data_IF_281455566111
#
_entry.id   IF_281455566111
#
_cell.length_a   1.000
_cell.length_b   1.000
_cell.length_c   1.000
_cell.angle_alpha   90.00
_cell.angle_beta   90.00
_cell.angle_gamma   90.00
#
_symmetry.space_group_name_H-M   'P 1'
#
loop_
_entity.id
_entity.type
_entity.pdbx_description
1 polymer ?
#
# COMPACT_ATOMS: atom_id res chain seq x y z
N UNK A 1 -20.83 74.29 15.64
CA UNK A 1 -19.98 73.11 14.70
C UNK A 1 -20.21 72.35 14.89
N UNK A 2 -20.74 71.76 14.27
CA UNK A 2 -21.07 70.02 14.08
C UNK A 2 -19.74 69.47 13.42
N UNK A 3 -19.46 68.39 14.42
CA UNK A 3 -18.22 67.19 13.71
C UNK A 3 -19.16 65.77 13.33
N UNK A 4 -19.19 65.66 11.88
CA UNK A 4 -19.76 64.52 11.67
C UNK A 4 -18.73 63.18 11.69
N UNK A 5 -19.40 62.52 13.07
CA UNK A 5 -18.69 61.17 13.01
C UNK A 5 -18.80 60.11 11.79
N UNK A 6 -18.25 59.74 11.09
CA UNK A 6 -18.05 58.83 9.51
C UNK A 6 -18.07 57.56 10.32
N UNK A 7 -19.36 57.09 10.42
CA UNK A 7 -19.41 55.58 10.33
C UNK A 7 -18.48 54.76 9.85
N UNK A 8 -17.32 54.00 10.24
CA UNK A 8 -16.84 53.10 9.55
C UNK A 8 -17.56 51.90 9.39
N UNK A 9 -18.66 51.61 8.30
CA UNK A 9 -19.06 50.41 8.48
C UNK A 9 -17.97 49.62 8.12
N UNK A 10 -17.82 48.61 8.99
CA UNK A 10 -17.05 47.35 8.97
C UNK A 10 -17.99 46.51 7.78
N UNK A 11 -17.74 46.63 6.40
CA UNK A 11 -18.29 45.92 5.62
C UNK A 11 -16.79 44.90 5.08
N UNK A 12 -16.90 43.82 6.06
CA UNK A 12 -15.62 42.82 5.93
C UNK A 12 -15.60 41.73 6.74
N UNK A 13 -17.04 41.33 6.39
CA UNK A 13 -16.85 39.54 7.06
C UNK A 13 -15.41 39.19 6.17
N UNK A 14 -14.84 38.18 7.28
CA UNK A 14 -13.10 37.42 6.68
C UNK A 14 -13.85 36.62 6.27
N UNK A 15 -13.69 36.84 4.93
CA UNK A 15 -13.77 35.51 3.87
C UNK A 15 -12.62 34.99 3.65
N UNK A 16 -12.75 34.21 4.60
CA UNK A 16 -11.89 32.88 4.52
C UNK A 16 -12.12 32.07 3.07
N UNK A 17 -11.11 32.53 1.92
CA UNK A 17 -10.79 31.28 1.01
C UNK A 17 -11.71 30.30 1.15
N UNK A 18 -12.57 29.78 0.63
CA UNK A 18 -13.44 28.36 0.68
C UNK A 18 -13.49 28.19 -0.46
N UNK A 19 -13.06 26.47 -0.49
CA UNK A 19 -12.52 26.07 -2.17
C UNK A 19 -14.04 24.92 -1.90
N UNK A 20 -15.45 25.12 -2.11
CA UNK A 20 -16.72 24.81 -2.16
C UNK A 20 -16.43 23.58 -3.27
N UNK A 21 -17.03 22.79 -2.67
CA UNK A 21 -17.18 21.16 -3.15
C UNK A 21 -18.57 21.14 -4.15
N UNK A 22 -18.18 21.54 -5.48
CA UNK A 22 -19.41 21.95 -6.05
C UNK A 22 -19.55 20.77 -7.51
N UNK A 23 -18.98 19.94 -7.36
CA UNK A 23 -19.31 18.31 -8.33
C UNK A 23 -18.36 17.45 -7.99
N UNK A 24 -19.45 16.00 -7.74
CA UNK A 24 -18.89 14.57 -7.72
C UNK A 24 -19.40 13.72 -9.03
N UNK A 25 -18.46 12.84 -9.57
CA UNK A 25 -18.71 12.14 -10.41
C UNK A 25 -17.92 10.83 -10.09
N UNK A 26 -18.91 9.59 -10.16
CA UNK A 26 -18.13 8.50 -10.14
C UNK A 26 -18.13 7.75 -11.23
N UNK A 27 -17.38 6.94 -11.37
CA UNK A 27 -17.39 5.94 -12.60
C UNK A 27 -16.81 4.85 -12.00
N UNK A 28 -17.28 3.57 -13.12
CA UNK A 28 -16.47 2.24 -13.33
C UNK A 28 -15.58 2.34 -14.25
N UNK A 29 -14.29 1.86 -13.76
CA UNK A 29 -13.34 1.66 -14.42
C UNK A 29 -12.80 0.28 -14.27
N UNK A 30 -11.87 -0.14 -15.18
CA UNK A 30 -10.89 -2.00 -14.82
C UNK A 30 -9.65 -1.75 -14.26
N UNK A 31 -9.88 -2.52 -13.40
CA UNK A 31 -8.37 -2.55 -12.77
C UNK A 31 -7.34 -3.19 -13.49
N UNK A 32 -6.02 -3.98 -12.97
CA UNK A 32 -5.07 -4.43 -14.04
C UNK A 32 -5.14 -5.66 -14.17
N UNK A 33 -6.53 -6.52 -13.31
CA UNK A 33 -6.56 -7.74 -13.77
C UNK A 33 -8.36 -7.68 -14.35
N UNK A 34 -8.24 -6.85 -15.11
CA UNK A 34 -9.82 -6.62 -16.06
C UNK A 34 -11.25 -6.50 -15.23
N UNK A 35 -10.86 -6.23 -13.93
CA UNK A 35 -12.18 -6.46 -12.63
C UNK A 35 -12.47 -4.85 -12.81
N UNK A 36 -14.51 -4.86 -12.67
CA UNK A 36 -14.52 -3.46 -12.20
C UNK A 36 -13.48 -2.89 -10.86
N UNK A 37 -13.12 -1.69 -10.86
CA UNK A 37 -12.93 -0.68 -9.69
C UNK A 37 -13.54 0.85 -9.82
N UNK A 38 -13.58 1.32 -8.98
CA UNK A 38 -14.44 2.84 -8.89
C UNK A 38 -13.26 3.57 -9.02
N UNK A 39 -13.78 4.98 -10.09
CA UNK A 39 -12.77 6.34 -10.31
C UNK A 39 -13.76 7.26 -9.60
N UNK A 40 -13.21 8.13 -8.98
CA UNK A 40 -14.30 9.79 -8.69
C UNK A 40 -13.65 10.45 -8.77
N UNK A 41 -14.24 11.37 -9.39
CA UNK A 41 -14.07 12.73 -9.55
C UNK A 41 -14.88 14.05 -9.31
N UNK A 42 -13.87 14.93 -8.10
CA UNK A 42 -14.44 16.29 -7.53
C UNK A 42 -14.00 17.16 -7.77
N UNK A 43 -14.84 18.47 -8.04
CA UNK A 43 -14.54 19.70 -8.64
C UNK A 43 -14.74 20.43 -7.71
N UNK A 44 -13.69 21.64 -6.83
CA UNK A 44 -13.81 22.22 -6.20
C UNK A 44 -13.88 23.58 -6.85
N UNK A 45 -14.50 24.62 -6.50
CA UNK A 45 -14.87 26.51 -7.15
C UNK A 45 -14.27 26.87 -5.80
N UNK A 46 -13.72 27.82 -6.43
CA UNK A 46 -13.08 29.46 -5.33
C UNK A 46 -13.89 30.04 -5.05
N UNK A 47 -14.64 30.34 -4.27
CA UNK A 47 -15.80 31.15 -3.89
C UNK A 47 -15.74 32.23 -4.35
N UNK A 48 -14.32 32.75 -4.59
CA UNK A 48 -14.03 34.17 -4.48
C UNK A 48 -13.69 34.64 -6.29
N UNK A 49 -13.04 33.68 -6.55
CA UNK A 49 -12.45 34.00 -8.13
C UNK A 49 -13.56 33.01 -8.97
N UNK A 50 -14.30 32.57 -8.82
CA UNK A 50 -15.20 31.35 -9.26
C UNK A 50 -14.32 29.90 -10.35
N UNK A 51 -12.75 30.18 -9.96
CA UNK A 51 -11.71 28.91 -10.62
C UNK A 51 -12.16 27.44 -9.65
N UNK A 52 -12.25 27.08 -10.88
CA UNK A 52 -12.64 25.62 -10.57
C UNK A 52 -11.09 24.22 -10.63
N UNK A 53 -11.17 23.76 -10.03
CA UNK A 53 -10.28 22.45 -9.65
C UNK A 53 -10.65 21.25 -9.79
N UNK A 54 -10.24 19.96 -10.74
CA UNK A 54 -10.77 19.07 -10.82
C UNK A 54 -9.73 17.89 -10.27
N UNK A 55 -9.84 16.81 -8.98
CA UNK A 55 -8.94 15.56 -8.26
C UNK A 55 -10.01 14.45 -8.93
N UNK A 56 -9.29 13.77 -9.90
CA UNK A 56 -9.56 12.28 -9.74
C UNK A 56 -8.95 11.03 -9.12
N UNK A 57 -9.21 10.31 -8.73
CA UNK A 57 -8.80 9.12 -8.12
C UNK A 57 -9.18 8.31 -8.16
N UNK A 58 -8.96 6.80 -8.70
CA UNK A 58 -9.31 5.38 -8.57
C UNK A 58 -8.87 4.50 -7.27
N UNK A 59 -9.36 3.85 -7.34
CA UNK A 59 -9.09 2.72 -5.76
C UNK A 59 -8.63 1.09 -6.48
N UNK A 60 -7.76 0.83 -5.90
CA UNK A 60 -7.26 -0.67 -6.26
C UNK A 60 -8.22 -1.55 -5.21
N UNK A 61 -7.44 -3.16 -5.40
CA UNK A 61 -8.53 -4.16 -5.39
C UNK A 61 -7.94 -5.14 -4.96
N UNK A 62 -7.64 -5.97 -3.77
CA UNK A 62 -7.38 -7.14 -3.41
C UNK A 62 -7.60 -8.34 -3.59
N UNK A 63 -6.31 -9.25 -4.12
CA UNK A 63 -6.68 -10.22 -4.55
C UNK A 63 -7.12 -11.52 -3.58
N UNK A 64 -6.14 -11.43 -2.16
CA UNK A 64 -6.06 -11.86 -0.78
C UNK A 64 -7.09 -10.57 0.30
N UNK A 65 -8.30 -10.77 0.61
CA UNK A 65 -8.43 -9.69 1.66
C UNK A 65 -8.52 -10.41 3.31
N UNK A 66 -8.06 -9.33 3.95
CA UNK A 66 -8.16 -9.95 5.31
C UNK A 66 -9.63 -9.96 5.84
N UNK A 67 -9.74 -10.67 6.93
CA UNK A 67 -11.49 -10.60 7.27
C UNK A 67 -12.06 -9.07 7.76
N UNK A 68 -10.74 -8.40 8.56
CA UNK A 68 -11.17 -7.14 9.21
C UNK A 68 -11.11 -5.89 8.04
N UNK A 69 -10.50 -6.33 7.39
CA UNK A 69 -10.62 -5.09 5.99
C UNK A 69 -11.96 -4.39 5.70
N UNK A 70 -12.22 -2.72 5.79
CA UNK A 70 -13.40 -2.58 5.12
C UNK A 70 -14.06 -2.77 3.87
N UNK A 71 -15.70 -2.73 3.85
CA UNK A 71 -16.28 -3.67 2.89
C UNK A 71 -15.68 -2.97 1.59
N UNK A 72 -14.97 -3.50 0.41
CA UNK A 72 -15.19 -3.25 -0.68
C UNK A 72 -16.45 -3.63 -1.15
N UNK A 73 -17.21 -2.57 -2.02
CA UNK A 73 -18.84 -2.88 -1.81
C UNK A 73 -18.60 -3.32 -3.61
N UNK A 74 -19.37 -4.99 -3.95
CA UNK A 74 -19.74 -5.35 -5.32
C UNK A 74 -21.14 -5.41 -5.24
N UNK A 75 -21.64 -5.50 -6.54
CA UNK A 75 -22.99 -5.77 -7.10
C UNK A 75 -23.60 -7.15 -6.52
N UNK A 76 -22.79 -7.91 -6.50
CA UNK A 76 -23.08 -9.45 -6.60
C UNK A 76 -24.24 -9.96 -7.36
N UNK A 77 -24.05 -9.62 -8.39
CA UNK A 77 -24.88 -10.00 -9.90
C UNK A 77 -24.36 -10.44 -10.91
N UNK A 78 -25.03 -10.98 -11.78
CA UNK A 78 -23.94 -11.60 -13.19
C UNK A 78 -23.14 -10.85 -13.84
N UNK A 79 -23.15 -9.44 -13.91
CA UNK A 79 -22.89 -8.35 -14.50
C UNK A 79 -21.41 -8.62 -13.56
N UNK A 80 -20.15 -8.71 -14.51
CA UNK A 80 -18.88 -9.69 -14.14
C UNK A 80 -18.74 -10.35 -13.22
N UNK A 81 -19.20 -11.51 -13.72
CA UNK A 81 -19.24 -12.73 -12.53
C UNK A 81 -19.89 -12.24 -11.25
N UNK A 82 -20.36 -10.92 -10.76
CA UNK A 82 -20.86 -10.44 -9.33
C UNK A 82 -19.56 -9.15 -9.22
N UNK A 83 -18.25 -9.00 -10.15
CA UNK A 83 -17.32 -8.24 -9.24
C UNK A 83 -17.96 -6.48 -9.75
N UNK A 84 -19.15 -6.91 -10.33
CA UNK A 84 -19.90 -5.19 -10.55
C UNK A 84 -19.48 -4.08 -9.76
N UNK A 85 -19.17 -2.96 -9.99
CA UNK A 85 -19.17 -1.59 -8.54
C UNK A 85 -20.23 -0.48 -8.94
N UNK A 86 -21.88 -1.19 -9.49
CA UNK A 86 -22.56 -0.06 -9.86
C UNK A 86 -23.12 0.68 -8.86
N UNK A 87 -23.04 -0.50 -7.41
CA UNK A 87 -24.13 -0.08 -6.04
C UNK A 87 -22.91 1.03 -5.51
N UNK A 88 -21.78 0.95 -5.51
CA UNK A 88 -20.29 1.85 -4.74
C UNK A 88 -20.55 3.22 -5.73
N UNK A 89 -20.50 2.74 -7.06
CA UNK A 89 -20.51 4.22 -8.04
C UNK A 89 -22.04 5.09 -8.21
N UNK A 90 -22.84 4.66 -7.57
CA UNK A 90 -24.38 4.87 -7.18
C UNK A 90 -24.12 5.49 -6.29
N UNK A 91 -23.39 4.89 -5.03
CA UNK A 91 -23.23 5.54 -3.80
C UNK A 91 -22.52 7.44 -3.86
N UNK A 92 -21.46 7.37 -4.79
CA UNK A 92 -20.76 8.37 -5.02
C UNK A 92 -21.59 9.05 -5.78
N UNK A 93 -22.31 8.93 -6.33
CA UNK A 93 -23.30 10.13 -7.81
C UNK A 93 -24.41 10.20 -7.00
N UNK A 94 -24.84 9.72 -5.46
CA UNK A 94 -26.57 10.27 -4.99
C UNK A 94 -25.69 10.59 -3.11
N UNK A 95 -25.85 9.86 -2.12
CA UNK A 95 -25.77 9.74 -1.08
C UNK A 95 -23.94 10.20 -0.65
N UNK A 96 -22.86 10.39 -1.42
CA UNK A 96 -21.98 10.89 -0.98
C UNK A 96 -21.89 12.42 -1.83
N UNK A 97 -22.44 12.76 -2.84
CA UNK A 97 -22.64 13.89 -3.62
C UNK A 97 -23.02 14.70 -2.65
N UNK A 98 -24.71 14.17 -2.53
CA UNK A 98 -25.92 15.07 -0.98
C UNK A 98 -24.46 15.38 -0.24
N UNK A 99 -24.04 14.69 0.48
CA UNK A 99 -23.25 15.06 2.10
C UNK A 99 -22.32 16.01 1.82
N UNK A 100 -21.56 16.09 0.81
CA UNK A 100 -20.52 17.02 0.72
C UNK A 100 -20.14 18.19 -0.21
N UNK A 101 -21.81 18.20 -1.07
CA UNK A 101 -22.05 19.37 -2.20
C UNK A 101 -21.76 20.59 -1.36
N UNK A 102 -21.37 21.38 -1.19
CA UNK A 102 -21.23 22.43 -0.71
C UNK A 102 -20.09 22.75 0.52
N UNK A 103 -19.98 21.67 0.98
CA UNK A 103 -18.80 21.43 1.74
C UNK A 103 -17.43 22.57 1.51
N UNK A 104 -16.45 22.39 2.36
CA UNK A 104 -14.55 22.93 2.19
C UNK A 104 -14.44 22.03 1.62
N UNK A 105 -13.57 21.41 0.43
CA UNK A 105 -12.41 20.76 0.12
C UNK A 105 -11.25 20.43 0.93
N UNK A 106 -11.08 21.50 1.29
CA UNK A 106 -9.73 21.82 2.13
C UNK A 106 -9.82 21.30 3.60
N UNK A 107 -10.68 20.71 3.86
CA UNK A 107 -10.52 20.31 5.41
C UNK A 107 -10.77 18.42 4.97
N UNK A 108 -10.18 17.92 4.49
CA UNK A 108 -9.85 16.77 4.57
C UNK A 108 -10.41 16.24 5.59
N UNK A 109 -10.16 16.26 7.28
CA UNK A 109 -10.67 15.41 8.02
C UNK A 109 -11.89 15.60 8.31
N UNK A 110 -12.45 16.58 7.85
CA UNK A 110 -13.79 16.58 7.99
C UNK A 110 -14.63 16.26 6.88
N UNK A 111 -14.08 15.83 5.44
CA UNK A 111 -14.76 15.01 4.58
C UNK A 111 -15.02 14.21 4.63
N UNK A 112 -13.93 13.40 5.50
CA UNK A 112 -13.53 12.19 5.90
C UNK A 112 -14.75 11.65 6.83
N UNK A 113 -14.45 12.63 7.70
CA UNK A 113 -15.84 12.34 8.99
C UNK A 113 -16.68 12.06 8.46
N UNK A 114 -17.14 13.14 7.04
CA UNK A 114 -19.09 12.81 6.92
C UNK A 114 -19.04 11.98 5.75
N UNK A 115 -18.01 11.28 5.30
CA UNK A 115 -17.96 10.34 4.15
C UNK A 115 -18.12 9.12 5.63
N UNK A 116 -17.88 9.17 6.93
CA UNK A 116 -17.60 7.86 7.70
C UNK A 116 -19.21 7.81 8.42
N UNK A 117 -19.83 8.92 8.67
CA UNK A 117 -20.82 9.43 9.42
C UNK A 117 -22.10 9.19 8.47
N UNK A 118 -22.04 9.49 6.62
CA UNK A 118 -23.05 9.28 5.84
C UNK A 118 -22.93 7.42 5.66
N UNK A 119 -21.68 6.70 5.80
CA UNK A 119 -22.05 5.34 5.88
C UNK A 119 -22.50 4.90 7.22
N UNK A 120 -22.43 5.46 8.14
CA UNK A 120 -22.90 4.92 9.61
C UNK A 120 -22.78 3.23 10.00
N UNK A 121 -21.81 2.50 9.32
CA UNK A 121 -21.27 1.17 9.61
C UNK A 121 -19.77 1.30 10.11
N UNK A 122 -19.29 0.64 11.19
CA UNK A 122 -18.26 0.49 11.33
C UNK A 122 -16.86 0.13 10.55
N UNK A 123 -17.42 -0.86 9.55
CA UNK A 123 -16.30 -1.24 8.22
C UNK A 123 -17.15 -0.72 6.84
N UNK A 124 -17.47 0.33 6.60
CA UNK A 124 -17.94 1.30 5.55
C UNK A 124 -18.62 0.17 4.76
N UNK A 125 -19.58 -0.62 5.35
CA UNK A 125 -20.69 -2.03 4.64
C UNK A 125 -21.74 -1.05 3.62
N UNK A 126 -22.69 0.17 4.14
CA UNK A 126 -23.20 0.88 3.60
C UNK A 126 -22.73 1.31 2.32
N UNK A 127 -21.76 2.50 2.27
CA UNK A 127 -21.39 3.24 0.33
C UNK A 127 -20.23 2.43 0.17
N UNK A 128 -19.79 1.59 0.88
CA UNK A 128 -18.48 0.86 0.45
C UNK A 128 -17.30 1.48 0.16
N UNK A 129 -16.31 0.51 1.04
CA UNK A 129 -14.50 1.71 1.38
C UNK A 129 -14.03 2.00 -0.19
N UNK A 130 -14.94 1.23 -0.94
CA UNK A 130 -14.15 1.88 -2.45
C UNK A 130 -14.68 3.43 -2.92
N UNK A 131 -16.04 3.43 -2.31
CA UNK A 131 -16.92 4.63 -2.91
C UNK A 131 -16.03 5.62 -2.06
N UNK A 132 -15.78 5.38 -0.59
CA UNK A 132 -15.46 6.34 -0.14
C UNK A 132 -14.41 6.93 -0.20
N UNK A 133 -13.10 5.87 -0.39
CA UNK A 133 -11.78 6.09 -0.82
C UNK A 133 -11.48 7.05 -2.02
N UNK A 134 -12.54 6.64 -2.54
CA UNK A 134 -11.89 6.87 -3.94
C UNK A 134 -12.52 9.09 -4.20
N UNK A 135 -13.80 9.27 -3.33
CA UNK A 135 -13.68 10.49 -2.36
C UNK A 135 -12.86 11.13 -2.48
N UNK A 136 -12.07 10.63 -1.14
CA UNK A 136 -11.33 10.86 -0.31
C UNK A 136 -10.08 11.35 -0.84
N UNK A 137 -9.83 10.52 -1.83
CA UNK A 137 -8.66 11.04 -2.67
C UNK A 137 -8.92 11.74 -3.72
N UNK A 138 -9.50 11.80 -3.97
CA UNK A 138 -10.01 13.10 -5.34
C UNK A 138 -10.01 14.39 -4.64
N UNK A 139 -10.48 14.46 -3.26
CA UNK A 139 -10.46 15.89 -2.57
C UNK A 139 -9.52 16.21 -2.08
N UNK A 140 -8.51 15.35 -1.98
CA UNK A 140 -7.12 15.28 -1.70
C UNK A 140 -6.37 16.18 -2.86
N UNK A 141 -6.60 15.27 -3.89
CA UNK A 141 -6.01 15.94 -4.97
C UNK A 141 -6.68 17.02 -5.38
N UNK A 142 -7.58 17.59 -5.43
CA UNK A 142 -8.41 18.60 -5.90
C UNK A 142 -8.26 19.80 -4.94
N UNK A 143 -7.88 19.74 -3.93
CA UNK A 143 -7.38 20.46 -2.75
C UNK A 143 -5.98 21.08 -3.04
N UNK A 144 -5.14 20.22 -3.36
CA UNK A 144 -3.61 20.55 -4.12
C UNK A 144 -3.66 21.07 -4.80
N UNK A 145 -4.58 20.75 -5.98
CA UNK A 145 -4.59 21.44 -7.00
C UNK A 145 -4.94 22.70 -7.02
N UNK A 146 -5.32 23.22 -6.30
CA UNK A 146 -6.24 24.56 -6.02
C UNK A 146 -5.40 25.37 -5.31
N UNK A 147 -4.67 24.88 -3.92
CA UNK A 147 -3.23 25.75 -3.62
C UNK A 147 -2.23 25.84 -4.41
N UNK A 148 -1.99 24.98 -5.20
CA UNK A 148 -1.00 24.65 -6.17
C UNK A 148 -0.14 24.31 -5.74
N UNK A 149 0.27 23.35 -5.19
CA UNK A 149 1.20 22.47 -4.35
C UNK A 149 1.45 21.07 -4.84
N UNK A 150 2.43 20.25 -4.80
CA UNK A 150 2.32 18.95 -5.19
C UNK A 150 1.34 17.70 -3.78
N UNK A 151 0.81 16.61 -4.24
CA UNK A 151 0.27 16.35 -3.39
C UNK A 151 0.72 16.01 -2.10
N UNK A 152 2.03 15.58 -2.51
CA UNK A 152 2.76 15.01 -1.06
C UNK A 152 2.88 15.77 0.16
N UNK A 153 3.15 17.28 -0.52
CA UNK A 153 3.61 18.80 0.06
C UNK A 153 2.16 19.03 0.77
N UNK A 154 0.97 18.65 0.34
CA UNK A 154 -0.48 19.12 0.55
C UNK A 154 -0.82 17.95 2.07
N UNK A 155 -0.85 16.28 1.74
CA UNK A 155 -0.96 15.87 2.82
C UNK A 155 -0.04 15.41 4.08
N UNK A 156 1.23 16.01 3.90
CA UNK A 156 2.33 15.57 4.73
C UNK A 156 3.17 17.01 5.27
N UNK A 157 2.51 18.24 4.74
CA UNK A 157 3.39 19.35 4.93
C UNK A 157 4.97 19.63 4.50
N UNK A 158 5.48 20.66 4.86
CA UNK A 158 6.99 21.53 4.29
C UNK A 158 7.71 20.94 4.35
N UNK A 159 8.13 19.38 5.16
CA UNK A 159 9.14 18.46 6.07
C UNK A 159 8.68 17.50 5.21
N UNK A 160 8.60 17.17 3.80
CA UNK A 160 8.20 15.66 3.13
C UNK A 160 9.20 16.12 2.00
N UNK A 161 10.41 15.08 1.93
CA UNK A 161 11.40 15.13 1.48
C UNK A 161 12.46 13.58 2.15
N UNK A 162 11.77 12.75 2.43
CA UNK A 162 12.40 11.36 2.50
C UNK A 162 11.74 10.41 0.91
N UNK A 163 12.73 9.91 0.27
CA UNK A 163 12.14 8.91 -0.70
C UNK A 163 12.29 7.38 0.26
N UNK A 164 11.32 7.19 -0.27
CA UNK A 164 10.84 5.49 0.16
C UNK A 164 12.11 4.77 -0.38
N UNK A 165 12.30 3.45 -0.08
CA UNK A 165 13.29 2.68 -0.27
C UNK A 165 11.96 1.30 -1.30
N UNK A 166 12.31 1.06 -2.30
CA UNK A 166 11.45 0.20 -2.99
C UNK A 166 11.80 -1.12 -2.27
N UNK A 167 10.32 -1.98 -1.91
CA UNK A 167 10.00 -3.11 -1.50
C UNK A 167 10.19 -3.73 -3.19
N UNK A 168 10.67 -4.44 -4.25
CA UNK A 168 10.39 -4.93 -5.48
C UNK A 168 9.99 -6.27 -5.26
N UNK A 169 8.74 -6.67 -5.53
CA UNK A 169 8.51 -8.08 -5.85
C UNK A 169 8.50 -8.28 -7.31
N UNK A 170 9.73 -9.07 -7.63
CA UNK A 170 10.46 -9.74 -8.73
C UNK A 170 10.05 -10.97 -8.92
N UNK A 171 9.62 -12.14 -7.63
CA UNK A 171 9.26 -13.27 -8.24
C UNK A 171 7.95 -13.73 -7.09
N UNK A 172 7.13 -13.65 -7.60
CA UNK A 172 5.43 -14.41 -7.70
C UNK A 172 5.52 -15.76 -6.90
N UNK A 173 4.41 -15.73 -6.19
CA UNK A 173 4.28 -17.73 -5.74
C UNK A 173 2.59 -17.18 -5.02
N UNK A 174 2.54 -18.00 -4.43
CA UNK A 174 1.04 -18.32 -3.88
C UNK A 174 -0.07 -17.76 -4.31
N UNK A 175 -1.11 -16.56 -4.08
CA UNK A 175 -2.40 -16.56 -4.68
C UNK A 175 -1.74 -15.31 -5.70
N UNK A 176 -0.66 -14.71 -6.26
CA UNK A 176 -0.46 -14.29 -7.20
C UNK A 176 0.28 -14.86 -8.31
N UNK A 177 0.00 -16.33 -8.10
CA UNK A 177 1.15 -16.85 -9.27
C UNK A 177 0.18 -18.01 -9.01
N UNK A 178 -0.21 -18.73 -10.67
CA UNK A 178 -0.50 -20.52 -10.45
C UNK A 178 0.77 -20.74 -10.56
N UNK A 179 1.73 -21.20 -9.77
CA UNK A 179 2.68 -22.19 -9.88
C UNK A 179 3.03 -22.78 -8.59
N UNK A 180 4.26 -23.44 -8.29
CA UNK A 180 4.60 -24.57 -6.89
C UNK A 180 4.97 -23.80 -5.80
N UNK A 181 5.37 -22.26 -5.94
CA UNK A 181 5.63 -21.56 -5.15
C UNK A 181 5.54 -21.11 -3.84
N UNK A 182 5.20 -21.50 -2.48
CA UNK A 182 4.20 -21.54 -1.55
C UNK A 182 4.07 -20.09 -0.69
N UNK A 183 5.38 -19.42 -0.89
CA UNK A 183 5.40 -17.60 -0.30
C UNK A 183 5.15 -17.22 -1.30
N UNK A 184 3.68 -16.15 -0.92
CA UNK A 184 3.52 -14.56 -2.07
C UNK A 184 4.44 -14.18 -2.76
N UNK A 185 5.48 -13.53 -1.99
CA UNK A 185 6.14 -12.22 -2.74
C UNK A 185 7.84 -12.74 -2.13
N UNK A 186 8.44 -12.20 -3.19
CA UNK A 186 10.14 -12.21 -3.07
C UNK A 186 10.30 -10.89 -3.43
N UNK A 187 10.71 -10.16 -2.62
CA UNK A 187 11.22 -8.48 -2.90
C UNK A 187 12.99 -8.36 -2.38
N UNK A 188 12.94 -7.42 -3.59
CA UNK A 188 14.33 -6.72 -3.48
C UNK A 188 14.60 -5.22 -2.93
N UNK A 189 15.65 -4.95 -2.03
CA UNK A 189 15.66 -3.83 -1.64
C UNK A 189 17.08 -3.05 -1.52
N UNK A 190 16.84 -2.20 -2.35
CA UNK A 190 18.86 -1.44 -2.99
C UNK A 190 18.66 -0.40 -1.75
N UNK A 191 19.20 -0.94 -0.44
CA UNK A 191 19.51 -0.26 1.43
C UNK A 191 20.56 0.57 1.14
N UNK A 192 21.27 0.73 -0.15
CA UNK A 192 22.70 1.22 -0.07
C UNK A 192 22.71 2.63 -1.07
N UNK A 193 21.63 2.20 -2.30
CA UNK A 193 21.39 3.68 -3.37
C UNK A 193 21.85 4.70 -3.13
N UNK A 194 22.20 5.85 -3.50
CA UNK A 194 22.65 7.07 -3.58
C UNK A 194 21.31 8.03 -3.25
N UNK A 195 20.42 7.48 -3.95
CA UNK A 195 19.00 7.82 -4.70
C UNK A 195 17.75 7.17 -5.12
N UNK A 196 16.73 7.50 -4.95
CA UNK A 196 15.46 6.87 -5.59
C UNK A 196 15.71 6.21 -6.75
N UNK A 197 16.36 7.03 -7.95
CA UNK A 197 16.19 7.00 -9.21
C UNK A 197 17.56 5.65 -9.23
N UNK A 198 18.72 6.34 -8.73
CA UNK A 198 19.77 4.84 -8.89
C UNK A 198 19.49 3.32 -8.25
N UNK A 199 18.63 3.56 -6.97
CA UNK A 199 17.59 2.09 -6.31
C UNK A 199 16.82 1.60 -7.57
N UNK A 200 15.69 2.16 -8.17
CA UNK A 200 14.95 2.14 -9.50
C UNK A 200 15.63 1.30 -10.14
N UNK A 201 17.24 1.81 -10.79
CA UNK A 201 17.71 1.70 -11.78
C UNK A 201 18.25 -0.02 -11.13
N UNK A 202 19.27 0.15 -9.87
CA UNK A 202 19.74 -1.11 -9.73
C UNK A 202 18.85 -2.18 -9.35
N UNK A 203 17.31 -2.30 -9.03
CA UNK A 203 16.42 -3.16 -9.05
C UNK A 203 15.91 -3.67 -10.76
N UNK A 204 15.55 -2.65 -11.05
CA UNK A 204 15.54 -2.93 -12.98
C UNK A 204 16.88 -3.65 -13.40
N UNK A 205 17.77 -3.33 -13.16
CA UNK A 205 19.31 -4.36 -13.76
C UNK A 205 18.90 -5.79 -12.78
N UNK A 206 18.46 -5.60 -11.88
CA UNK A 206 18.55 -7.05 -11.07
C UNK A 206 17.19 -7.83 -11.92
N UNK A 207 16.36 -7.33 -12.14
CA UNK A 207 15.22 -8.04 -12.78
C UNK A 207 15.35 -8.47 -14.15
N UNK A 208 16.14 -7.76 -15.03
CA UNK A 208 16.73 -8.44 -16.43
C UNK A 208 17.84 -9.69 -16.12
N UNK A 209 18.36 -9.46 -14.99
CA UNK A 209 19.93 -10.56 -14.73
C UNK A 209 18.70 -11.76 -14.27
N UNK A 210 17.72 -11.75 -13.43
CA UNK A 210 17.17 -12.90 -13.00
C UNK A 210 15.97 -13.43 -13.93
N UNK A 211 15.51 -12.77 -15.15
CA UNK A 211 14.76 -13.07 -16.11
C UNK A 211 15.83 -13.83 -17.19
N UNK A 212 16.82 -13.15 -17.54
CA UNK A 212 18.08 -14.15 -18.06
C UNK A 212 18.51 -15.10 -17.59
N UNK A 213 18.60 -15.59 -16.28
CA UNK A 213 18.98 -16.89 -15.70
C UNK A 213 18.15 -17.66 -15.74
N UNK A 214 17.15 -17.71 -15.38
CA UNK A 214 15.27 -18.20 -15.83
C UNK A 214 15.44 -18.60 -17.07
N UNK A 215 15.76 -17.97 -18.16
CA UNK A 215 15.52 -18.48 -20.03
C UNK A 215 17.07 -19.43 -19.66
N UNK A 216 17.81 -19.10 -18.77
CA UNK A 216 19.22 -19.85 -19.28
C UNK A 216 18.87 -21.28 -18.42
N UNK A 217 17.44 -21.18 -17.79
CA UNK A 217 17.85 -22.35 -16.79
C UNK A 217 16.74 -23.27 -17.43
N UNK A 218 15.77 -22.94 -18.33
CA UNK A 218 14.59 -23.06 -19.28
C UNK A 218 13.34 -22.73 -17.94
N UNK A 219 13.55 -22.05 -17.28
CA UNK A 219 12.20 -21.65 -16.66
C UNK A 219 11.25 -20.19 -17.06
N UNK A 220 10.43 -20.29 -16.72
CA UNK A 220 9.06 -19.68 -17.07
C UNK A 220 9.25 -18.46 -16.88
N UNK A 221 9.05 -17.22 -17.70
CA UNK A 221 9.19 -15.77 -17.54
C UNK A 221 8.18 -14.96 -17.54
N UNK A 222 7.22 -15.75 -17.44
CA UNK A 222 5.47 -15.19 -17.38
C UNK A 222 5.78 -14.40 -16.05
N UNK A 223 4.70 -13.40 -15.97
CA UNK A 223 4.76 -12.62 -14.94
C UNK A 223 3.12 -12.64 -13.86
N UNK A 224 3.24 -12.65 -12.66
CA UNK A 224 2.35 -13.00 -11.92
C UNK A 224 1.45 -11.52 -11.79
N UNK A 225 0.59 -11.06 -10.99
CA UNK A 225 -0.30 -9.74 -10.79
C UNK A 225 0.40 -8.63 -10.75
N UNK A 226 1.35 -8.74 -10.05
CA UNK A 226 2.61 -7.82 -9.49
C UNK A 226 3.35 -7.49 -10.09
N UNK A 227 4.03 -8.33 -11.25
CA UNK A 227 4.94 -7.73 -12.22
C UNK A 227 6.14 -8.71 -11.83
N UNK A 228 5.90 -9.86 -11.14
CA UNK A 228 7.38 -10.52 -10.19
C UNK A 228 6.89 -11.81 -11.27
N UNK A 229 8.11 -12.43 -11.66
CA UNK A 229 7.86 -14.01 -12.51
C UNK A 229 7.60 -14.87 -11.79
N UNK A 230 7.14 -15.66 -12.06
CA UNK A 230 6.08 -17.02 -11.79
C UNK A 230 6.78 -18.84 -12.20
N UNK A 231 7.87 -18.84 -12.09
CA UNK A 231 8.14 -20.20 -12.06
C UNK A 231 7.92 -21.32 -11.17
N UNK A 232 7.60 -22.48 -11.87
CA UNK A 232 7.62 -23.38 -10.71
C UNK A 232 9.06 -24.00 -10.31
N UNK A 233 8.89 -23.54 -8.72
CA UNK A 233 10.44 -23.51 -7.87
C UNK A 233 9.93 -24.95 -6.78
N UNK A 234 10.94 -25.92 -6.42
CA UNK A 234 10.42 -26.97 -5.47
C UNK A 234 10.55 -26.11 -3.98
N UNK A 235 10.62 -25.07 -3.35
CA UNK A 235 10.43 -24.35 -2.19
C UNK A 235 10.65 -23.32 -2.18
N UNK A 236 11.06 -22.31 -1.04
CA UNK A 236 11.57 -20.73 -0.97
C UNK A 236 13.13 -21.13 -1.38
N UNK A 237 13.81 -21.45 -0.67
CA UNK A 237 15.33 -21.67 -1.13
C UNK A 237 15.69 -21.56 -2.37
N UNK A 238 15.04 -22.12 -2.62
CA UNK A 238 15.28 -22.44 -4.64
C UNK A 238 14.83 -21.18 -5.21
N UNK A 239 13.69 -20.26 -4.71
CA UNK A 239 13.60 -19.03 -5.22
C UNK A 239 14.69 -17.94 -4.91
N UNK A 240 14.66 -18.32 -3.53
CA UNK A 240 16.13 -17.19 -3.07
C UNK A 240 17.79 -17.48 -3.94
N UNK A 241 18.03 -18.45 -3.76
CA UNK A 241 19.00 -18.68 -4.61
C UNK A 241 19.05 -18.19 -6.10
N UNK A 242 18.12 -18.06 -6.70
CA UNK A 242 17.89 -17.72 -7.77
C UNK A 242 18.03 -16.24 -7.63
N UNK A 243 17.69 -15.44 -6.55
CA UNK A 243 17.59 -14.21 -6.62
C UNK A 243 18.76 -13.14 -5.75
N UNK A 244 19.92 -14.20 -5.78
CA UNK A 244 21.01 -14.12 -4.89
C UNK A 244 21.78 -14.24 -6.30
N UNK A 245 21.55 -15.35 -7.19
CA UNK A 245 22.46 -15.67 -8.07
C UNK A 245 21.88 -13.92 -9.04
N UNK A 246 21.04 -13.44 -9.37
CA UNK A 246 20.45 -12.48 -9.84
C UNK A 246 21.53 -11.33 -9.66
N UNK A 247 21.33 -10.62 -8.15
CA UNK A 247 22.16 -9.85 -7.43
C UNK A 247 23.46 -10.19 -8.07
N UNK A 248 24.28 -11.02 -7.07
CA UNK A 248 25.64 -11.00 -8.15
C UNK A 248 25.60 -10.78 -9.38
N UNK A 249 25.02 -11.32 -10.78
CA UNK A 249 25.48 -11.01 -12.07
C UNK A 249 25.54 -9.98 -12.07
N UNK A 250 24.53 -9.08 -11.82
CA UNK A 250 24.56 -7.68 -11.93
C UNK A 250 25.38 -7.10 -11.25
N UNK A 251 26.62 -7.49 -10.92
CA UNK A 251 27.95 -6.90 -9.79
C UNK A 251 27.10 -6.30 -8.79
N UNK A 252 26.32 -6.28 -8.22
CA UNK A 252 25.74 -6.19 -6.38
C UNK A 252 26.23 -6.56 -5.38
N UNK A 253 26.16 -6.86 -4.27
CA UNK A 253 26.42 -7.40 -3.25
C UNK A 253 25.20 -7.77 -2.17
N UNK A 254 24.88 -8.82 -2.31
CA UNK A 254 23.79 -9.36 -1.41
C UNK A 254 24.23 -9.16 0.05
N UNK A 255 22.97 -8.45 0.61
CA UNK A 255 23.43 -8.44 2.04
C UNK A 255 24.03 -7.05 2.37
N UNK A 256 24.39 -6.22 1.62
CA UNK A 256 25.29 -5.45 1.58
C UNK A 256 24.61 -3.55 0.56
N UNK A 257 24.66 -4.16 -0.38
CA UNK A 257 23.98 -3.10 -1.44
C UNK A 257 22.18 -3.73 -1.59
N UNK A 258 22.32 -4.97 -1.45
CA UNK A 258 20.70 -5.35 -1.50
C UNK A 258 20.15 -6.48 -0.28
N UNK A 259 18.91 -5.97 -0.10
CA UNK A 259 18.52 -7.30 1.17
C UNK A 259 17.06 -7.49 0.31
N UNK A 260 16.65 -8.65 0.70
CA UNK A 260 15.51 -9.30 1.08
C UNK A 260 14.38 -8.96 1.45
N UNK A 261 13.23 -8.78 0.82
CA UNK A 261 12.21 -9.25 2.16
C UNK A 261 10.67 -10.25 1.43
N UNK A 262 10.72 -10.65 2.22
CA UNK A 262 8.81 -12.03 2.15
C UNK A 262 8.03 -11.31 2.20
N UNK A 263 6.80 -11.55 1.66
CA UNK A 263 5.36 -11.79 1.88
C UNK A 263 5.10 -13.45 1.96
N UNK A 264 4.96 -13.58 3.09
CA UNK A 264 4.52 -15.22 2.93
C UNK A 264 2.99 -15.27 3.04
N UNK A 265 2.22 -14.59 3.39
CA UNK A 265 0.86 -14.18 3.37
C UNK A 265 0.49 -15.90 4.09
N UNK A 266 0.79 -15.87 5.45
CA UNK A 266 0.55 -17.06 6.12
C UNK A 266 -0.87 -17.82 6.26
N UNK A 267 -1.91 -16.51 6.69
CA UNK A 267 -3.15 -16.90 6.70
C UNK A 267 -3.87 -17.79 5.39
N UNK A 268 -2.76 -17.71 4.01
CA UNK A 268 -3.48 -18.50 3.08
C UNK A 268 -3.04 -20.12 3.03
N UNK A 269 -1.62 -20.39 3.95
CA UNK A 269 -1.04 -21.62 4.18
C UNK A 269 -1.84 -21.98 5.26
N UNK A 270 -2.65 -21.54 6.39
CA UNK A 270 -3.18 -21.73 7.89
C UNK A 270 -4.43 -22.73 7.71
N UNK A 271 -4.39 -24.10 8.19
CA UNK A 271 -5.39 -24.39 8.59
C UNK A 271 -6.06 -24.50 10.41
N UNK A 272 -6.87 -23.58 9.96
CA UNK A 272 -7.53 -23.41 11.59
C UNK A 272 -8.00 -24.97 12.39
N UNK A 273 -8.65 -25.66 11.87
CA UNK A 273 -8.51 -27.19 12.05
C UNK A 273 -7.55 -27.98 12.64
N UNK A 274 -6.55 -27.71 12.64
CA UNK A 274 -5.13 -28.65 12.24
C UNK A 274 -4.12 -27.44 13.24
N UNK A 275 -4.15 -26.29 13.18
CA UNK A 275 -3.32 -25.72 13.71
C UNK A 275 -2.58 -25.44 13.14
N UNK A 276 -2.29 -26.02 11.93
CA UNK A 276 -1.05 -26.29 10.60
C UNK A 276 -0.93 -25.50 9.44
N UNK A 277 0.51 -25.07 9.50
CA UNK A 277 0.52 -24.57 8.06
C UNK A 277 1.07 -25.56 7.40
N UNK A 278 -0.18 -25.53 5.89
CA UNK A 278 0.59 -26.57 4.84
C UNK A 278 1.10 -25.72 3.54
N UNK A 279 1.96 -26.77 2.95
CA UNK A 279 2.39 -26.14 1.99
C UNK A 279 1.98 -26.97 0.82
N UNK A 280 1.45 -26.68 -0.29
CA UNK A 280 0.83 -27.30 -0.82
C UNK A 280 2.15 -27.74 -2.43
N UNK A 281 2.71 -26.73 -2.47
CA UNK A 281 3.34 -26.54 -3.55
C UNK A 281 4.41 -27.84 -3.13
N UNK A 282 5.92 -26.82 -2.20
CA UNK A 282 6.58 -28.13 -1.73
C UNK A 282 6.06 -29.52 -1.62
N UNK A 283 4.63 -29.66 -1.18
CA UNK A 283 4.25 -30.96 -0.66
C UNK A 283 3.87 -32.36 -2.47
N UNK A 284 3.84 -30.97 -3.11
CA UNK A 284 3.40 -31.81 -4.69
C UNK A 284 4.89 -32.05 -5.69
N UNK A 285 5.82 -31.38 -5.09
CA UNK A 285 7.09 -31.63 -5.62
C UNK A 285 8.34 -32.50 -5.15
N UNK A 286 7.83 -32.90 -3.60
CA UNK A 286 8.49 -33.37 -2.67
C UNK A 286 7.97 -34.82 -2.97
N UNK A 287 6.59 -34.79 -3.20
CA UNK A 287 5.60 -35.96 -3.06
C UNK A 287 5.30 -36.60 -1.76
N UNK A 288 5.42 -35.78 -0.60
CA UNK A 288 4.70 -36.44 0.62
C UNK A 288 4.43 -34.76 1.09
N UNK A 289 3.46 -34.72 2.07
CA UNK A 289 2.79 -33.65 2.82
C UNK A 289 4.02 -33.12 3.45
N UNK A 290 3.97 -31.60 3.18
CA UNK A 290 5.05 -30.43 4.37
C UNK A 290 4.25 -29.36 5.26
N UNK A 291 4.30 -29.81 6.06
CA UNK A 291 3.45 -28.79 7.06
C UNK A 291 3.94 -28.70 8.15
N UNK A 292 4.04 -27.72 9.42
CA UNK A 292 4.57 -27.10 10.19
C UNK A 292 4.03 -26.10 11.01
N UNK A 293 4.04 -26.27 12.33
CA UNK A 293 3.81 -25.37 13.06
C UNK A 293 4.00 -24.53 13.66
N UNK A 294 3.39 -23.33 14.33
CA UNK A 294 3.92 -22.04 14.90
C UNK A 294 5.42 -22.28 15.07
N UNK A 295 5.34 -23.09 15.72
CA UNK A 295 6.97 -23.11 16.44
C UNK A 295 8.50 -23.35 15.24
N UNK A 296 7.87 -24.27 14.37
CA UNK A 296 8.28 -24.76 13.05
C UNK A 296 8.92 -23.38 11.85
N UNK A 297 7.22 -22.89 12.03
CA UNK A 297 7.79 -21.79 11.09
C UNK A 297 8.27 -20.81 11.58
N UNK A 298 8.33 -20.38 12.60
CA UNK A 298 9.62 -19.23 13.23
C UNK A 298 10.94 -19.90 12.97
N UNK A 299 11.21 -21.17 13.53
CA UNK A 299 12.61 -22.06 13.03
C UNK A 299 12.95 -21.80 11.63
N UNK A 300 12.21 -22.15 10.80
CA UNK A 300 12.35 -22.31 9.44
C UNK A 300 12.92 -20.30 9.22
N UNK A 301 11.87 -19.42 9.56
CA UNK A 301 13.08 -18.22 9.25
C UNK A 301 13.74 -17.74 9.95
N UNK A 302 13.92 -18.72 10.89
CA UNK A 302 15.56 -18.29 10.96
C UNK A 302 16.97 -18.77 10.51
N UNK A 303 16.55 -20.31 10.08
CA UNK A 303 17.20 -20.84 8.76
C UNK A 303 17.42 -19.84 7.64
N UNK A 304 16.24 -19.64 6.75
CA UNK A 304 16.20 -18.80 5.86
C UNK A 304 17.12 -17.51 6.48
N UNK A 305 16.76 -16.73 7.27
CA UNK A 305 17.47 -15.22 7.83
C UNK A 305 19.22 -15.96 8.06
N UNK A 306 19.58 -17.14 8.30
CA UNK A 306 20.77 -17.50 8.30
C UNK A 306 21.34 -17.98 7.45
N UNK A 307 20.89 -17.97 6.36
CA UNK A 307 21.17 -18.19 4.93
C UNK A 307 21.35 -17.30 4.12
N UNK A 308 20.23 -16.19 3.73
CA UNK A 308 20.10 -15.66 3.05
C UNK A 308 19.75 -13.88 3.56
N UNK A 309 19.97 -12.44 3.03
CA UNK A 309 20.30 -11.89 3.53
C UNK A 309 18.72 -10.99 3.65
N UNK A 310 17.93 -11.57 4.31
CA UNK A 310 16.33 -11.41 4.70
C UNK A 310 16.37 -10.51 5.60
N UNK A 311 16.29 -9.00 5.63
CA UNK A 311 15.55 -8.15 6.45
C UNK A 311 14.78 -7.53 6.93
N UNK A 312 13.08 -8.37 6.16
CA UNK A 312 11.60 -8.17 6.45
C UNK A 312 11.44 -9.16 6.41
N UNK A 313 9.94 -9.41 7.23
CA UNK A 313 8.91 -10.77 6.48
C UNK A 313 7.88 -10.03 7.29
N UNK A 314 7.06 -9.85 6.11
CA UNK A 314 5.33 -10.05 5.74
C UNK A 314 4.54 -11.33 6.72
N UNK A 315 3.77 -10.75 6.96
CA UNK A 315 2.48 -11.64 7.43
C UNK A 315 3.39 -13.11 7.41
N UNK A 316 4.39 -13.27 8.61
CA UNK A 316 4.72 -14.85 8.59
C UNK A 316 4.39 -15.28 9.47
N UNK A 317 2.92 -15.48 10.00
CA UNK A 317 1.80 -15.95 10.74
C UNK A 317 0.31 -15.42 10.43
N UNK A 318 -0.13 -16.44 10.55
CA UNK A 318 -1.67 -16.49 10.76
C UNK A 318 -2.36 -15.07 11.12
N UNK A 319 -3.41 -14.42 10.87
CA UNK A 319 -3.62 -12.72 11.18
C UNK A 319 -4.26 -13.02 12.36
N UNK A 320 -4.57 -14.16 13.28
CA UNK A 320 -4.92 -14.64 14.74
C UNK A 320 -4.39 -15.13 15.24
N UNK A 321 -3.35 -15.62 14.90
CA UNK A 321 -2.07 -16.12 15.77
C UNK A 321 -2.07 -14.85 16.84
N UNK A 322 -2.17 -14.41 17.86
CA UNK A 322 -1.14 -13.37 18.71
C UNK A 322 -0.07 -14.26 19.18
N UNK A 323 -0.41 -14.92 20.18
CA UNK A 323 0.69 -15.60 20.59
C UNK A 323 1.69 -16.08 20.41
N UNK A 324 1.82 -16.84 18.82
CA UNK A 324 3.14 -16.90 17.63
C UNK A 324 3.24 -15.36 17.51
N UNK A 325 2.58 -14.36 17.10
CA UNK A 325 3.40 -13.45 16.47
C UNK A 325 4.20 -12.89 17.79
N UNK A 326 3.48 -13.15 18.62
CA UNK A 326 4.46 -12.89 20.40
C UNK A 326 6.11 -13.73 19.97
N UNK A 327 5.65 -14.66 20.05
CA UNK A 327 6.88 -15.58 19.81
C UNK A 327 7.51 -15.42 18.83
N UNK A 328 7.12 -14.72 17.45
CA UNK A 328 7.94 -14.72 16.43
C UNK A 328 8.35 -13.56 16.77
N UNK A 329 8.01 -12.33 17.06
CA UNK A 329 8.98 -10.98 17.50
C UNK A 329 9.58 -11.08 18.59
N UNK A 330 9.70 -12.02 19.54
CA UNK A 330 10.41 -12.38 20.69
C UNK A 330 11.57 -12.72 20.16
N UNK A 331 11.73 -13.53 19.39
CA UNK A 331 12.83 -14.08 18.24
C UNK A 331 13.73 -13.65 17.19
N UNK A 332 13.17 -13.05 16.46
CA UNK A 332 13.49 -12.25 15.35
C UNK A 332 13.22 -10.92 15.55
N UNK A 333 12.00 -9.99 16.34
CA UNK A 333 11.94 -8.66 15.80
C UNK A 333 13.11 -7.56 16.03
N UNK A 334 14.43 -7.60 16.91
CA UNK A 334 15.11 -7.19 16.95
C UNK A 334 16.30 -7.70 15.55
N UNK A 335 15.93 -8.48 14.93
CA UNK A 335 17.26 -8.92 13.97
C UNK A 335 16.43 -8.34 12.72
N UNK A 336 15.06 -8.41 12.56
CA UNK A 336 14.05 -7.97 11.00
C UNK A 336 13.14 -7.60 11.20
N UNK A 337 12.86 -6.62 10.11
CA UNK A 337 11.54 -6.33 10.20
C UNK A 337 10.48 -7.02 9.94
N UNK A 338 9.47 -7.31 11.07
CA UNK A 338 8.56 -7.93 10.85
C UNK A 338 6.75 -6.87 10.72
N UNK A 339 6.38 -7.26 9.89
CA UNK A 339 5.51 -6.53 9.39
C UNK A 339 3.54 -7.51 9.12
N UNK A 340 2.90 -6.62 9.99
CA UNK A 340 1.91 -7.13 9.83
C UNK A 340 0.52 -6.33 9.11
N UNK A 341 0.43 -7.20 8.15
CA UNK A 341 -0.42 -6.92 6.38
C UNK A 341 -2.20 -7.18 7.11
N UNK A 342 -2.80 -8.62 7.07
CA UNK A 342 -3.55 -9.22 7.42
C UNK A 342 -3.69 -9.21 8.69
N UNK A 343 -2.70 -8.87 9.58
CA UNK A 343 -2.60 -8.88 11.18
C UNK A 343 -3.12 -7.55 11.61
N UNK A 344 -2.95 -6.23 10.94
CA UNK A 344 -3.15 -5.11 11.13
C UNK A 344 -4.75 -4.25 10.37
N UNK A 345 -4.24 -4.72 9.02
CA UNK A 345 -5.92 -4.23 8.20
C UNK A 345 -5.62 -2.71 8.27
N UNK A 346 -4.54 -1.95 8.16
CA UNK A 346 -4.21 -0.55 8.18
C UNK A 346 -5.45 -0.19 9.49
N UNK A 347 -5.54 -0.86 10.15
CA UNK A 347 -6.85 -0.92 11.40
C UNK A 347 -6.23 -0.60 12.81
N UNK A 348 -6.47 0.69 13.37
CA UNK A 348 -6.07 1.54 14.76
C UNK A 348 -6.14 0.83 15.72
N UNK A 349 -7.30 0.04 15.84
CA UNK A 349 -7.96 -0.73 16.68
C UNK A 349 -7.14 -1.92 16.86
N UNK A 350 -6.63 -3.22 15.85
CA UNK A 350 -5.69 -3.94 15.61
C UNK A 350 -4.13 -3.35 15.68
N UNK A 351 -3.56 -2.26 15.38
CA UNK A 351 -2.90 -2.05 15.26
C UNK A 351 -2.49 -1.68 16.98
N UNK A 352 -3.27 -1.09 17.92
CA UNK A 352 -3.20 -0.56 19.06
C UNK A 352 -3.24 -2.06 19.69
N UNK A 353 -3.80 -2.90 20.19
CA UNK A 353 -3.51 -4.56 20.22
C UNK A 353 -2.34 -4.71 20.30
N UNK A 354 -1.95 -4.92 18.88
CA UNK A 354 -0.35 -5.19 19.02
C UNK A 354 0.58 -4.65 19.27
N UNK A 355 0.95 -3.10 19.55
CA UNK A 355 1.70 -2.42 20.29
C UNK A 355 1.69 -2.50 21.80
N UNK A 356 0.47 -3.18 22.24
CA UNK A 356 0.07 -3.16 23.59
C UNK A 356 0.52 -4.96 23.82
N UNK A 357 0.72 -5.54 23.00
CA UNK A 357 0.82 -7.26 23.52
C UNK A 357 1.91 -7.24 22.48
N UNK A 358 3.25 -5.86 21.86
CA UNK A 358 4.18 -6.03 21.38
C UNK A 358 4.67 -7.10 20.55
N UNK A 359 3.69 -7.20 19.61
CA UNK A 359 3.69 -8.52 18.27
C UNK A 359 4.10 -7.30 17.17
N UNK A 360 4.78 -7.58 16.05
CA UNK A 360 5.43 -7.11 14.93
C UNK A 360 6.34 -5.63 14.96
N UNK A 361 6.35 -5.03 14.24
CA UNK A 361 7.19 -4.02 14.55
C UNK A 361 7.61 -2.92 13.42
N UNK A 362 6.23 -3.42 12.34
CA UNK A 362 6.18 -2.56 11.14
C UNK A 362 4.41 -2.66 10.66
N UNK A 363 3.87 -1.92 10.42
CA UNK A 363 2.48 -2.30 10.03
C UNK A 363 2.73 -1.88 8.06
N UNK A 364 1.76 -2.92 7.33
CA UNK A 364 1.73 -2.61 5.75
C UNK A 364 0.36 -1.48 6.05
N UNK A 365 0.61 -0.59 4.88
CA UNK A 365 -0.64 0.48 4.59
C UNK A 365 -1.38 -0.13 3.61
N UNK A 366 -2.41 -0.06 3.47
CA UNK A 366 -3.33 -0.16 2.34
C UNK A 366 -4.78 0.61 2.28
N UNK A 367 -4.78 2.11 1.84
CA UNK A 367 -5.67 2.65 2.17
C UNK A 367 -7.16 2.35 1.87
N UNK A 368 -7.39 1.24 1.37
CA UNK A 368 -8.33 0.58 0.63
C UNK A 368 -8.96 -0.64 1.72
N UNK A 369 -8.04 -0.83 2.47
CA UNK A 369 -8.23 -1.49 3.87
C UNK A 369 -9.50 -1.07 4.97
N UNK A 370 -8.97 0.40 4.78
CA UNK A 370 -9.56 1.50 5.53
C UNK A 370 -10.90 2.39 5.38
N UNK A 371 -10.45 3.12 3.85
CA UNK A 371 -11.84 3.34 3.30
C UNK A 371 -11.25 4.75 3.08
N UNK A 372 -10.52 5.79 3.59
CA UNK A 372 -10.11 6.71 3.93
C UNK A 372 -8.52 7.32 4.18
N UNK A 373 -8.38 8.80 3.54
CA UNK A 373 -7.41 9.07 3.64
C UNK A 373 -6.45 9.57 4.89
N UNK A 374 -7.56 9.96 5.74
CA UNK A 374 -7.73 10.32 7.37
C UNK A 374 -7.44 9.23 8.19
N UNK A 375 -8.21 8.07 7.75
CA UNK A 375 -7.91 7.06 8.73
C UNK A 375 -6.41 6.31 8.25
N UNK A 376 -5.85 6.33 7.37
CA UNK A 376 -4.92 5.61 6.69
C UNK A 376 -3.76 6.37 7.70
N UNK A 377 -3.59 7.58 7.72
CA UNK A 377 -3.07 8.77 8.01
C UNK A 377 -3.05 8.51 9.68
N UNK A 378 -3.87 8.03 10.58
CA UNK A 378 -4.17 8.14 11.20
C UNK A 378 -3.41 6.75 12.19
N UNK A 379 -3.41 5.74 11.36
CA UNK A 379 -2.80 4.41 11.76
C UNK A 379 -1.42 4.32 11.47
N UNK A 380 -1.07 5.39 10.23
CA UNK A 380 0.82 6.08 10.37
C UNK A 380 0.92 6.38 11.15
N UNK A 381 0.33 7.31 11.89
CA UNK A 381 0.99 8.48 13.06
C UNK A 381 1.22 7.21 14.00
N UNK A 382 -0.32 6.39 13.98
CA UNK A 382 -0.11 5.55 15.21
C UNK A 382 1.26 5.14 15.59
N UNK A 383 1.35 4.03 14.04
CA UNK A 383 2.32 3.60 13.97
C UNK A 383 3.79 4.07 14.51
N UNK A 384 4.34 4.99 13.67
CA UNK A 384 5.32 6.05 13.95
C UNK A 384 5.65 6.60 15.44
N UNK A 385 4.67 6.73 15.87
CA UNK A 385 4.79 7.58 17.38
C UNK A 385 5.05 6.41 18.85
N UNK A 386 4.33 5.01 17.96
CA UNK A 386 5.04 3.74 18.96
C UNK A 386 6.50 3.06 18.28
N UNK A 387 6.98 3.71 17.39
CA UNK A 387 8.47 3.04 17.00
C UNK A 387 7.90 2.02 15.96
N UNK A 388 6.91 1.89 15.85
CA UNK A 388 6.60 0.86 14.44
C UNK A 388 6.96 1.19 13.15
N UNK A 389 7.25 0.77 12.20
CA UNK A 389 7.71 1.32 9.96
C UNK A 389 6.21 1.49 10.55
N UNK A 390 5.99 2.32 9.00
CA UNK A 390 4.94 2.02 8.33
C UNK A 390 5.59 1.84 6.29
N UNK A 391 5.25 0.97 6.11
CA UNK A 391 5.09 0.32 4.47
C UNK A 391 3.90 0.62 3.74
N UNK A 392 4.47 1.50 2.79
CA UNK A 392 2.71 2.13 2.17
C UNK A 392 2.54 1.16 0.94
N UNK A 393 1.46 0.58 0.68
CA UNK A 393 1.68 -0.69 -0.03
C UNK A 393 0.62 -0.42 -1.31
N UNK A 394 0.49 -1.00 -2.32
CA UNK A 394 -0.40 -1.16 -3.23
C UNK A 394 -1.25 -2.60 -2.76
N UNK A 395 -2.34 -2.88 -3.82
CA UNK A 395 -2.58 -3.73 -4.02
C UNK A 395 -2.63 -4.76 -5.11
N UNK A 396 -3.26 -6.12 -5.11
CA UNK A 396 -2.84 -7.01 -6.40
C UNK A 396 -3.42 -6.47 -7.37
N UNK A 397 -4.66 -6.31 -7.35
CA UNK A 397 -5.52 -5.32 -8.39
C UNK A 397 -5.26 -3.77 -8.60
N UNK A 398 -4.57 -3.31 -9.13
CA UNK A 398 -4.13 -1.86 -9.11
C UNK A 398 -4.90 -1.17 -10.47
N UNK A 399 -4.91 0.35 -10.46
CA UNK A 399 -4.59 1.18 -11.42
C UNK A 399 -3.68 1.87 -11.98
N UNK A 400 -3.46 2.61 -12.86
CA UNK A 400 -2.77 4.23 -13.25
C UNK A 400 -2.60 5.20 -12.37
N UNK A 401 -3.66 4.88 -11.16
CA UNK A 401 -3.46 5.72 -9.95
C UNK A 401 -1.79 6.13 -9.20
N UNK A 402 -1.79 7.22 -9.00
CA UNK A 402 -0.53 7.05 -8.23
C UNK A 402 -0.42 7.63 -6.70
N UNK A 403 -1.47 7.69 -6.06
CA UNK A 403 -1.85 8.23 -4.80
C UNK A 403 -0.58 8.16 -3.84
N UNK A 404 -0.38 6.28 -3.71
CA UNK A 404 0.23 6.15 -2.57
C UNK A 404 1.78 6.74 -2.72
N UNK A 405 2.12 6.50 -4.10
CA UNK A 405 3.70 7.36 -4.12
C UNK A 405 3.99 8.44 -3.26
N UNK A 406 2.83 9.89 -3.93
CA UNK A 406 2.78 10.54 -3.06
C UNK A 406 2.57 10.43 -1.29
N UNK A 407 1.73 9.37 -1.30
CA UNK A 407 1.48 9.49 0.35
C UNK A 407 2.64 8.74 1.29
N UNK A 408 3.45 8.10 0.62
CA UNK A 408 5.07 7.59 0.93
C UNK A 408 5.50 8.73 1.01
N UNK A 409 5.57 9.24 0.05
CA UNK A 409 7.04 10.82 0.82
C UNK A 409 6.24 11.36 1.64
N UNK A 410 4.53 11.78 1.50
CA UNK A 410 3.74 12.73 2.33
C UNK A 410 4.42 12.45 3.69
N UNK A 411 4.37 11.49 4.34
CA UNK A 411 4.15 11.07 5.41
C UNK A 411 5.69 10.31 6.21
N UNK A 412 6.92 10.47 5.06
CA UNK A 412 8.11 10.19 5.31
C UNK A 412 8.43 8.87 5.93
N UNK A 413 7.85 7.58 5.35
CA UNK A 413 7.56 6.35 5.31
C UNK A 413 8.43 5.57 5.67
N UNK A 414 9.63 6.01 4.68
CA UNK A 414 10.74 5.28 4.07
C UNK A 414 10.73 4.01 3.46
N UNK A 415 9.44 3.55 3.28
CA UNK A 415 9.34 2.24 2.46
C UNK A 415 8.22 2.50 1.86
N UNK A 416 8.47 1.77 0.81
CA UNK A 416 6.86 1.56 -0.48
C UNK A 416 6.96 0.09 -0.66
N UNK A 417 5.88 -0.87 -0.94
CA UNK A 417 5.88 -1.88 -1.59
C UNK A 417 4.59 -1.56 -2.95
N UNK A 418 5.00 -1.78 -4.00
CA UNK A 418 4.42 -1.09 -5.12
C UNK A 418 4.80 -1.96 -6.15
N UNK A 419 4.84 -3.77 -5.78
CA UNK A 419 5.17 -4.38 -7.56
C UNK A 419 6.98 -4.55 -7.85
N UNK A 420 6.75 -5.54 -8.94
CA UNK A 420 8.15 -5.41 -9.82
C UNK A 420 8.27 -3.95 -10.66
N UNK A 421 9.52 -3.84 -11.03
CA UNK A 421 9.38 -3.47 -12.33
C UNK A 421 9.56 -3.08 -13.71
N UNK A 422 8.01 -3.69 -13.46
CA UNK A 422 7.08 -4.38 -14.60
C UNK A 422 5.63 -3.62 -14.65
N UNK A 423 4.86 -4.20 -15.76
CA UNK A 423 3.16 -3.79 -15.38
C UNK A 423 3.04 -2.31 -15.56
N UNK A 424 2.49 -2.21 -16.51
CA UNK A 424 2.60 -0.37 -16.16
C UNK A 424 1.47 0.45 -15.08
N UNK A 425 0.70 -0.28 -14.72
CA UNK A 425 0.27 0.07 -13.19
C UNK A 425 1.26 0.40 -11.94
N UNK A 426 2.15 -0.63 -12.06
CA UNK A 426 3.01 -1.24 -10.95
C UNK A 426 4.32 0.43 -11.24
N UNK A 427 4.84 0.09 -12.70
CA UNK A 427 5.56 1.61 -13.44
C UNK A 427 5.38 3.24 -12.55
N UNK A 428 4.15 3.23 -12.64
CA UNK A 428 3.61 4.18 -12.59
C UNK A 428 3.85 5.20 -11.48
N UNK A 429 3.63 4.19 -10.37
CA UNK A 429 3.87 4.52 -9.14
C UNK A 429 5.66 4.75 -8.85
N UNK A 430 6.32 4.22 -8.98
CA UNK A 430 7.98 4.62 -9.26
C UNK A 430 8.26 5.30 -10.15
N UNK A 431 7.13 5.55 -11.64
CA UNK A 431 7.71 6.52 -12.03
C UNK A 431 6.82 8.41 -11.82
N UNK A 432 5.93 8.02 -10.56
CA UNK A 432 5.84 9.20 -10.11
C UNK A 432 6.59 9.80 -9.07
N UNK A 433 7.71 8.70 -8.34
CA UNK A 433 8.22 8.94 -7.34
C UNK A 433 9.50 9.68 -8.11
N UNK A 434 10.19 8.86 -9.55
CA UNK A 434 10.83 10.02 -10.05
C UNK A 434 10.54 11.19 -10.15
N UNK A 435 9.65 11.66 -10.43
CA UNK A 435 8.95 13.14 -10.34
C UNK A 435 9.20 14.33 -9.70
N UNK A 436 8.67 13.04 -8.39
CA UNK A 436 8.91 13.75 -6.65
C UNK A 436 10.21 14.18 -6.26
N UNK A 437 11.36 13.03 -6.90
CA UNK A 437 12.66 13.56 -6.60
C UNK A 437 13.43 14.16 -7.07
N UNK A 438 12.82 14.34 -8.52
CA UNK A 438 13.32 15.66 -9.53
C UNK A 438 12.68 17.10 -9.08
N UNK A 439 11.14 17.00 -8.67
CA UNK A 439 10.93 17.98 -7.76
C UNK A 439 11.61 18.66 -6.61
N UNK A 440 12.08 17.63 -5.66
CA UNK A 440 12.37 17.94 -4.17
C UNK A 440 13.96 18.14 -4.62
N UNK A 441 14.61 17.81 -5.99
CA UNK A 441 16.18 18.27 -6.05
C UNK A 441 17.35 17.78 -5.15
N UNK A 442 18.08 18.78 -4.85
CA UNK A 442 19.22 18.45 -3.63
C UNK A 442 18.78 18.17 -2.34
N UNK A 443 17.21 18.53 -2.11
CA UNK A 443 16.92 18.51 -0.75
C UNK A 443 16.00 16.90 -0.58
N UNK A 444 15.85 16.25 -1.33
CA UNK A 444 15.37 15.01 -1.32
C UNK A 444 16.38 14.26 -0.58
N UNK A 445 15.90 13.06 0.10
CA UNK A 445 16.87 12.46 0.99
C UNK A 445 16.46 11.44 0.79
N UNK A 446 17.47 10.26 0.30
CA UNK A 446 17.09 8.19 0.45
C UNK A 446 17.50 8.18 1.40
N UNK A 447 17.32 7.44 2.43
CA UNK A 447 17.99 6.51 3.96
C UNK A 447 17.34 5.88 3.64
N UNK A 448 18.10 4.20 4.35
CA UNK A 448 17.67 3.38 4.82
C UNK A 448 16.64 2.95 6.10
N UNK A 449 15.92 2.54 6.20
CA UNK A 449 14.85 2.89 7.00
C UNK A 449 14.93 1.91 8.37
N UNK A 450 16.07 0.74 8.23
CA UNK A 450 16.33 -0.28 9.20
C UNK A 450 17.18 0.53 9.80
N UNK A 451 17.85 1.64 10.75
CA UNK A 451 19.23 1.57 11.07
C UNK A 451 18.93 1.71 12.97
N UNK A 452 17.83 1.22 13.28
CA UNK A 452 17.36 0.45 14.43
C UNK A 452 15.84 -0.37 14.86
N UNK A 453 16.43 -1.74 13.76
CA UNK A 453 16.17 -2.79 14.03
C UNK A 453 16.19 -3.48 15.76
#
# INVERSE_FOLDING_TARGET
MEFFGAGLRRTGADMKRYMQITGIHGREILDSRGNPTVEAEVTLTDTMSGRRFAGKAAVPSGASTGRFEAVELRDGETRYFGLGVKKAVNNVNTKIKEALTGRNGLNQVEIDRLLMETDGTDNKGSLGANATLAVSMAVARAAALSLQIPLYQYLGGAYTRLMPVPMMNILNGGRHAANTVDFQEFMIMPVQAESFSDGLRICAEIYHFLKKIMEEKGLATSVGDEGGFAPDLPNAEAVLDLIVEAIEKSNYFPGQDIKIALDVASSELYNEKTGMYHFPGESKLRGSEVVRDTSEMISYYEELIGKYPILSIEDGLAEDDWDGWKQLTDRLGEKIQLVGDDLFVTNTKRLDAGIKLHVANAILVKVNQIGTVSEAMEAIEMAQKNGYKAVISHRSGETEDTFIADLAVAVNAGQIKTGAPCRSERVAKYNQLLRIEEELGTVAAYKEPFNKI
#
